data_IF_213571703397
#
_entry.id   IF_213571703397
#
_cell.length_a   1.000
_cell.length_b   1.000
_cell.length_c   1.000
_cell.angle_alpha   90.00
_cell.angle_beta   90.00
_cell.angle_gamma   90.00
#
_symmetry.space_group_name_H-M   'P 1'
#
loop_
_entity.id
_entity.type
_entity.pdbx_description
1 polymer ?
#
# COMPACT_ATOMS: atom_id res chain seq x y z
N UNK A 1 7.03 -14.36 13.08
CA UNK A 1 7.10 -15.22 12.29
C UNK A 1 6.42 -14.45 10.95
N UNK A 2 7.93 -14.69 10.14
CA UNK A 2 7.07 -14.14 8.55
C UNK A 2 6.11 -14.68 7.96
N UNK A 3 4.77 -13.93 7.36
CA UNK A 3 3.94 -14.45 7.04
C UNK A 3 3.94 -14.23 5.54
N UNK A 4 4.48 -13.32 4.91
CA UNK A 4 4.23 -13.09 2.91
C UNK A 4 5.33 -12.41 2.82
N UNK A 5 5.92 -12.09 1.50
CA UNK A 5 6.86 -11.09 0.79
C UNK A 5 5.61 -11.12 -0.28
N UNK A 6 5.41 -10.19 -0.76
CA UNK A 6 4.30 -9.19 -1.42
C UNK A 6 5.08 -7.99 -2.20
N UNK A 7 4.97 -8.12 -3.61
CA UNK A 7 5.32 -7.63 -4.77
C UNK A 7 4.47 -6.57 -5.40
N UNK A 8 4.85 -5.54 -4.80
CA UNK A 8 4.57 -3.97 -4.27
C UNK A 8 4.05 -4.06 -6.26
N UNK A 9 4.03 -4.42 -6.93
CA UNK A 9 3.50 -3.98 -8.10
C UNK A 9 4.18 -2.60 -8.81
N UNK A 10 5.79 -2.29 -8.12
CA UNK A 10 6.07 -0.86 -8.92
C UNK A 10 7.76 -1.19 -8.74
N UNK A 11 8.53 -0.08 -9.58
CA UNK A 11 10.00 -0.03 -9.36
C UNK A 11 10.65 0.55 -8.14
N UNK A 12 10.93 -0.20 -7.34
CA UNK A 12 11.58 0.07 -6.13
C UNK A 12 10.54 1.17 -5.02
N UNK A 13 10.22 0.03 -4.21
CA UNK A 13 9.20 0.67 -3.40
C UNK A 13 9.81 1.37 -2.37
N UNK A 14 9.32 2.31 -2.30
CA UNK A 14 9.88 3.18 -0.97
C UNK A 14 9.11 3.75 -0.13
N UNK A 15 8.55 3.26 0.82
CA UNK A 15 7.20 3.67 1.58
C UNK A 15 7.88 4.36 2.76
N UNK A 16 8.69 4.57 3.29
CA UNK A 16 9.30 5.07 4.79
C UNK A 16 8.72 3.95 5.54
N UNK A 17 7.69 4.63 6.69
CA UNK A 17 6.74 4.14 7.68
C UNK A 17 5.85 3.76 6.75
N UNK A 18 5.22 4.35 5.45
CA UNK A 18 4.21 4.10 4.72
C UNK A 18 2.94 4.46 5.31
N UNK A 19 1.66 4.73 4.80
CA UNK A 19 0.29 5.03 5.16
C UNK A 19 -0.88 3.93 5.52
N UNK A 20 -1.35 3.89 6.26
CA UNK A 20 -2.34 2.87 7.07
C UNK A 20 -3.93 3.81 7.24
N UNK A 21 -4.77 2.71 5.87
CA UNK A 21 -5.88 4.15 5.90
C UNK A 21 -7.08 2.89 5.57
N UNK A 22 -8.15 3.02 5.58
CA UNK A 22 -9.93 2.26 5.63
C UNK A 22 -9.69 2.41 4.36
N UNK A 23 -9.78 1.60 3.52
CA UNK A 23 -10.33 1.37 2.19
C UNK A 23 -11.63 1.25 2.07
N UNK A 24 -12.63 1.94 0.97
CA UNK A 24 -14.23 2.29 1.10
C UNK A 24 -14.35 0.64 0.91
N UNK A 25 -13.72 -0.08 -0.06
CA UNK A 25 -13.70 -1.62 -0.53
C UNK A 25 -13.51 -2.68 -0.04
N UNK A 26 -12.09 -2.42 0.29
CA UNK A 26 -10.87 -3.44 0.66
C UNK A 26 -10.45 -3.69 2.49
N UNK A 27 -11.41 -2.73 2.99
CA UNK A 27 -11.22 -2.62 4.56
C UNK A 27 -9.85 -1.92 4.51
N UNK A 28 -9.09 -2.23 5.88
CA UNK A 28 -7.67 -2.01 6.54
C UNK A 28 -6.37 -2.25 5.48
N UNK A 29 -5.87 -1.35 4.43
CA UNK A 29 -4.53 -1.38 4.08
C UNK A 29 -3.88 -0.72 3.99
N UNK A 30 -2.71 -0.48 4.19
CA UNK A 30 -1.60 -0.34 3.82
C UNK A 30 -1.07 0.26 2.64
N UNK A 31 -0.28 1.19 2.65
CA UNK A 31 -0.29 2.19 1.32
C UNK A 31 1.57 2.49 1.34
N UNK A 32 2.21 1.68 -0.01
CA UNK A 32 3.45 2.41 -0.39
C UNK A 32 3.84 3.12 -1.78
N UNK A 33 4.25 4.20 -1.94
CA UNK A 33 5.16 4.91 -3.27
C UNK A 33 5.90 4.24 -3.78
N UNK A 34 6.65 4.47 -4.87
CA UNK A 34 7.70 4.11 -5.94
C UNK A 34 8.53 5.02 -6.07
N UNK A 35 10.01 4.73 -6.19
CA UNK A 35 10.89 5.61 -6.40
C UNK A 35 10.99 5.72 -7.77
N UNK A 36 11.48 4.11 -8.33
CA UNK A 36 11.35 3.83 -9.58
C UNK A 36 10.31 4.12 -10.94
N UNK A 37 8.80 5.01 -10.15
CA UNK A 37 7.84 4.89 -10.95
C UNK A 37 6.22 5.63 -10.22
N UNK A 38 5.86 6.48 -10.76
CA UNK A 38 4.75 6.99 -10.48
C UNK A 38 3.67 6.24 -9.96
N UNK A 39 3.74 4.65 -9.77
CA UNK A 39 2.93 3.66 -8.99
C UNK A 39 2.86 4.24 -7.37
N UNK A 40 1.71 3.97 -6.55
CA UNK A 40 1.15 3.56 -5.60
C UNK A 40 0.51 2.60 -5.13
N UNK A 41 0.99 1.51 -4.44
CA UNK A 41 0.32 0.38 -4.20
C UNK A 41 -0.32 0.41 -2.67
N UNK A 42 -1.39 -0.21 -2.98
CA UNK A 42 -2.20 -0.77 -1.32
C UNK A 42 -2.60 -2.19 -1.56
N UNK A 43 -1.95 -2.36 -0.27
CA UNK A 43 -2.38 -3.58 0.52
C UNK A 43 -2.95 -4.33 1.83
N UNK A 44 -3.57 -4.77 1.13
CA UNK A 44 -4.47 -5.58 2.50
C UNK A 44 -3.86 -6.40 3.64
N UNK A 45 -4.14 -5.97 4.88
CA UNK A 45 -3.69 -5.62 5.78
C UNK A 45 -4.78 -6.82 7.21
N UNK A 46 -5.80 -6.92 6.81
CA UNK A 46 -6.89 -7.84 7.78
C UNK A 46 -7.20 -8.97 7.27
N UNK A 47 -5.94 -9.98 7.78
CA UNK A 47 -6.20 -11.38 8.12
C UNK A 47 -7.94 -12.09 8.12
N UNK A 48 -8.59 -11.36 9.00
CA UNK A 48 -10.11 -12.03 10.04
C UNK A 48 -10.60 -11.66 9.16
N UNK A 49 -11.03 -10.49 9.08
CA UNK A 49 -12.45 -9.90 8.49
C UNK A 49 -12.32 -9.72 7.19
N UNK A 50 -10.88 -9.20 5.99
CA UNK A 50 -10.96 -9.17 4.69
C UNK A 50 -10.24 -10.42 4.56
N UNK A 51 -10.01 -11.40 4.34
CA UNK A 51 -8.97 -12.52 4.24
C UNK A 51 -9.21 -13.06 2.75
N UNK A 52 -9.71 -12.03 1.74
CA UNK A 52 -9.53 -12.66 0.51
C UNK A 52 -8.87 -11.22 -0.18
N UNK A 53 -8.69 -10.53 0.67
CA UNK A 53 -7.83 -9.23 0.44
C UNK A 53 -6.41 -8.75 1.35
N UNK A 54 -6.22 -9.74 2.45
CA UNK A 54 -5.50 -10.10 2.78
C UNK A 54 -4.04 -10.26 2.38
N UNK A 55 -2.66 -9.59 2.58
CA UNK A 55 -1.65 -9.83 1.93
C UNK A 55 -1.54 -9.58 0.72
N UNK A 56 -2.33 -9.46 -0.34
CA UNK A 56 -2.53 -8.69 -1.42
C UNK A 56 -2.53 -7.64 -1.94
N UNK A 57 -1.61 -7.15 -2.92
CA UNK A 57 -1.90 -5.29 -3.35
C UNK A 57 -3.45 -5.88 -3.79
N UNK A 58 -4.12 -5.17 -3.81
CA UNK A 58 -5.76 -4.83 -4.18
C UNK A 58 -5.95 -3.61 -5.10
N UNK A 59 -4.97 -2.63 -4.60
CA UNK A 59 -4.77 -1.71 -5.88
C UNK A 59 -4.13 -1.06 -6.44
N UNK A 60 -3.86 -0.51 -7.17
CA UNK A 60 -2.72 0.46 -7.66
C UNK A 60 -3.44 1.36 -8.31
N UNK A 61 -2.92 2.91 -8.28
CA UNK A 61 -2.97 4.14 -8.69
C UNK A 61 -1.88 4.95 -9.18
N UNK A 62 -1.96 5.98 -10.21
CA UNK A 62 -0.90 6.57 -10.57
C UNK A 62 -0.78 7.54 -9.48
N UNK A 63 0.73 7.71 -9.21
CA UNK A 63 0.65 9.51 -8.10
C UNK A 63 1.15 10.35 -8.86
N UNK A 64 2.09 11.45 -8.79
CA UNK A 64 2.47 12.82 -9.60
C UNK A 64 3.41 12.30 -10.39
N UNK A 65 4.34 10.89 -10.61
CA UNK A 65 5.00 11.04 -10.68
C UNK A 65 6.56 10.09 -10.01
N UNK A 66 7.29 9.56 -10.78
CA UNK A 66 8.66 8.92 -10.21
C UNK A 66 9.06 9.79 -9.19
N UNK A 67 10.46 9.17 -8.39
CA UNK A 67 10.96 9.86 -7.68
C UNK A 67 10.32 10.13 -6.42
N UNK A 68 8.93 9.19 -5.98
CA UNK A 68 8.57 9.30 -4.77
C UNK A 68 9.53 9.05 -3.88
N UNK A 69 9.46 9.61 -1.57
CA UNK A 69 10.23 9.25 -1.25
C UNK A 69 8.99 8.51 0.18
N UNK A 70 8.04 9.23 0.23
CA UNK A 70 7.38 8.60 1.44
C UNK A 70 5.67 9.47 0.98
N UNK A 71 4.84 9.06 1.50
CA UNK A 71 3.82 8.61 1.56
C UNK A 71 2.81 8.57 3.01
N UNK A 72 1.89 9.53 3.55
CA UNK A 72 1.28 9.61 4.34
C UNK A 72 0.02 9.68 4.65
N UNK A 73 -0.55 9.59 6.08
CA UNK A 73 -2.16 9.39 6.14
C UNK A 73 -2.21 10.26 7.75
N UNK A 74 -3.50 10.34 8.05
CA UNK A 74 -3.55 10.85 9.15
C UNK A 74 -5.15 9.69 9.48
N UNK A 75 -5.83 9.30 10.93
CA UNK A 75 -6.97 8.55 11.06
C UNK A 75 -8.38 9.61 10.93
N UNK A 76 -7.63 11.05 11.48
CA UNK A 76 -8.69 12.35 11.13
C UNK A 76 -8.22 13.07 10.38
N UNK A 77 -8.03 13.03 9.48
CA UNK A 77 -7.61 13.68 7.89
C UNK A 77 -9.20 13.82 7.35
#
# INVERSE_FOLDING_TARGET
KLVGVVESQGQTPHPGRGANLNHPKFGPVWATSHLGGETISFIGTDPEKHKDSAWKVVQTVDGQGGGSLFIKTHPKS
#
